data_IF_406500300221
#
_entry.id   IF_406500300221
#
_cell.length_a   1.000
_cell.length_b   1.000
_cell.length_c   1.000
_cell.angle_alpha   90.00
_cell.angle_beta   90.00
_cell.angle_gamma   90.00
#
_symmetry.space_group_name_H-M   'P 1'
#
loop_
_entity.id
_entity.type
_entity.pdbx_description
1 polymer ?
#
# COMPACT_ATOMS: atom_id res chain seq x y z
N UNK A 1 9.98 -40.86 -0.52
CA UNK A 1 8.79 -40.68 -1.48
C UNK A 1 8.78 -38.98 -2.05
N UNK A 2 9.09 -38.34 -2.59
CA UNK A 2 8.59 -37.29 -3.19
C UNK A 2 7.39 -36.85 -4.07
N UNK A 3 6.74 -35.90 -3.76
CA UNK A 3 5.31 -36.19 -4.21
C UNK A 3 5.91 -34.87 -5.43
N UNK A 4 5.79 -36.34 -6.17
CA UNK A 4 5.82 -35.38 -7.80
C UNK A 4 4.61 -34.47 -7.85
N UNK A 5 4.80 -33.20 -7.99
CA UNK A 5 3.67 -32.53 -8.08
C UNK A 5 3.90 -32.48 -9.50
N UNK A 6 2.67 -32.81 -10.28
CA UNK A 6 2.24 -33.38 -11.75
C UNK A 6 2.26 -31.70 -12.61
N UNK A 7 2.70 -31.71 -13.40
CA UNK A 7 2.68 -30.50 -14.50
C UNK A 7 1.55 -30.38 -14.90
N UNK A 8 0.58 -30.89 -14.68
CA UNK A 8 -0.98 -30.80 -14.74
C UNK A 8 -2.06 -30.07 -13.64
N UNK A 9 -1.12 -30.01 -12.51
CA UNK A 9 -1.39 -29.09 -11.33
C UNK A 9 -1.01 -27.31 -11.60
N UNK A 10 -0.07 -27.38 -12.69
CA UNK A 10 0.88 -25.85 -12.70
C UNK A 10 -0.34 -25.07 -13.30
N UNK A 11 -1.23 -25.43 -14.38
CA UNK A 11 -1.91 -24.68 -15.58
C UNK A 11 -2.60 -23.73 -14.68
N UNK A 12 -3.89 -24.06 -13.94
CA UNK A 12 -4.92 -23.29 -13.09
C UNK A 12 -3.55 -22.50 -12.54
N UNK A 13 -2.91 -22.63 -11.96
CA UNK A 13 -2.47 -21.61 -11.01
C UNK A 13 -1.72 -20.51 -11.63
N UNK A 14 -0.98 -20.79 -12.84
CA UNK A 14 -0.52 -19.78 -14.01
C UNK A 14 -1.28 -19.10 -14.67
N UNK A 15 -2.43 -19.95 -14.70
CA UNK A 15 -4.02 -19.18 -15.28
C UNK A 15 -4.69 -17.97 -14.43
N UNK A 16 -4.58 -18.25 -13.18
CA UNK A 16 -5.09 -17.51 -11.60
C UNK A 16 -4.17 -16.33 -12.02
N UNK A 17 -2.85 -16.50 -12.07
CA UNK A 17 -1.99 -15.44 -11.81
C UNK A 17 -2.26 -14.55 -13.47
N UNK A 18 -2.38 -14.83 -14.41
CA UNK A 18 -2.63 -14.29 -14.79
C UNK A 18 -4.15 -13.25 -15.17
N UNK A 19 -5.18 -14.20 -14.93
CA UNK A 19 -5.99 -13.24 -14.70
C UNK A 19 -6.57 -12.05 -13.95
N UNK A 20 -5.29 -12.51 -12.52
CA UNK A 20 -5.10 -11.45 -11.45
C UNK A 20 -4.35 -9.73 -12.25
N UNK A 21 -3.10 -10.57 -13.00
CA UNK A 21 -2.35 -9.91 -13.19
C UNK A 21 -3.05 -9.31 -14.38
N UNK A 22 -3.60 -9.56 -15.40
CA UNK A 22 -4.16 -8.76 -16.23
C UNK A 22 -5.42 -7.55 -15.85
N UNK A 23 -6.47 -7.41 -14.95
CA UNK A 23 -7.26 -7.38 -14.47
C UNK A 23 -6.51 -5.94 -13.43
N UNK A 24 -5.56 -6.20 -12.65
CA UNK A 24 -4.69 -5.34 -12.21
C UNK A 24 -4.27 -4.53 -12.61
N UNK A 25 -3.13 -4.73 -13.96
CA UNK A 25 -2.80 -4.00 -14.99
C UNK A 25 -4.12 -3.14 -15.74
N UNK A 26 -5.34 -3.68 -16.19
CA UNK A 26 -6.02 -2.37 -16.58
C UNK A 26 -6.29 -1.82 -15.71
N UNK A 27 -7.07 -1.70 -14.01
CA UNK A 27 -7.24 -0.93 -12.96
C UNK A 27 -6.27 0.19 -12.59
N UNK A 28 -5.00 -0.47 -13.09
CA UNK A 28 -3.80 0.28 -12.98
C UNK A 28 -3.53 1.69 -14.20
N UNK A 29 -3.72 1.48 -15.42
CA UNK A 29 -3.87 2.67 -16.27
C UNK A 29 -4.97 3.45 -16.33
N UNK A 30 -6.63 2.73 -16.19
CA UNK A 30 -7.33 3.64 -16.21
C UNK A 30 -6.91 4.60 -14.67
N UNK A 31 -6.57 3.93 -13.79
CA UNK A 31 -6.05 4.74 -12.46
C UNK A 31 -5.65 6.24 -12.61
N UNK A 32 -4.13 6.04 -13.66
CA UNK A 32 -3.40 6.64 -14.19
C UNK A 32 -4.26 7.84 -14.91
N UNK A 33 -4.68 7.02 -15.66
CA UNK A 33 -5.19 8.13 -16.86
C UNK A 33 -6.55 8.68 -16.12
N UNK A 34 -7.19 9.11 -15.21
CA UNK A 34 -8.00 9.16 -14.08
C UNK A 34 -7.73 10.11 -13.37
N UNK A 35 -7.03 9.73 -12.82
CA UNK A 35 -5.97 10.19 -11.80
C UNK A 35 -5.10 12.04 -12.27
N UNK A 36 -4.79 11.76 -13.40
CA UNK A 36 -4.23 13.23 -14.75
C UNK A 36 -5.65 14.10 -14.66
N UNK A 37 -6.57 13.21 -15.05
CA UNK A 37 -8.14 14.38 -15.17
C UNK A 37 -8.45 14.65 -14.05
N UNK A 38 -8.15 13.88 -12.97
CA UNK A 38 -8.82 13.94 -11.52
C UNK A 38 -8.32 15.63 -11.25
N UNK A 39 -6.66 15.26 -11.10
CA UNK A 39 -6.20 16.14 -10.36
C UNK A 39 -6.46 17.55 -10.95
N UNK A 40 -6.77 17.53 -12.56
CA UNK A 40 -6.40 18.84 -13.27
C UNK A 40 -8.25 19.83 -12.81
N UNK A 41 -9.17 18.74 -12.36
CA UNK A 41 -9.89 19.36 -12.03
C UNK A 41 -9.92 19.87 -11.12
N UNK A 42 -9.70 19.22 -9.94
CA UNK A 42 -9.90 19.34 -8.16
C UNK A 42 -8.66 20.18 -8.06
N UNK A 43 -7.51 20.39 -8.62
CA UNK A 43 -6.42 21.15 -8.01
C UNK A 43 -5.22 20.78 -6.78
N UNK A 44 -4.35 21.06 -6.54
CA UNK A 44 -3.42 21.12 -5.72
C UNK A 44 -3.94 20.64 -3.96
N UNK A 45 -4.51 21.66 -3.78
CA UNK A 45 -5.20 21.94 -2.47
C UNK A 45 -6.43 20.78 -2.00
N UNK A 46 -6.84 19.99 -2.84
CA UNK A 46 -8.03 19.10 -2.56
C UNK A 46 -7.47 17.70 -2.64
N UNK A 47 -6.24 17.77 -3.82
CA UNK A 47 -5.49 16.70 -3.72
C UNK A 47 -4.59 16.67 -2.36
N UNK A 48 -4.32 17.56 -1.83
CA UNK A 48 -3.24 17.77 -0.66
C UNK A 48 -4.43 17.33 0.82
N UNK A 49 -5.33 17.24 0.84
CA UNK A 49 -6.41 17.02 2.07
C UNK A 49 -6.51 15.80 1.40
N UNK A 50 -7.08 14.86 0.55
CA UNK A 50 -7.32 13.68 0.10
C UNK A 50 -6.03 13.12 0.13
N UNK A 51 -4.71 12.93 -0.15
CA UNK A 51 -3.43 12.46 -0.14
C UNK A 51 -3.56 12.19 1.77
N UNK A 52 -4.07 13.30 2.07
CA UNK A 52 -4.12 13.26 4.03
C UNK A 52 -4.98 12.33 4.41
N UNK A 53 -6.45 12.16 3.90
CA UNK A 53 -7.68 11.27 3.66
C UNK A 53 -7.02 10.21 3.87
N UNK A 54 -6.49 9.99 2.56
CA UNK A 54 -6.01 8.43 2.64
C UNK A 54 -5.11 7.85 3.05
N UNK A 55 -3.66 8.63 3.74
CA UNK A 55 -2.25 8.54 4.68
C UNK A 55 -3.29 8.18 5.97
N UNK A 56 -4.16 8.72 6.57
CA UNK A 56 -5.12 8.59 7.85
C UNK A 56 -5.92 6.99 7.68
N UNK A 57 -6.45 6.85 6.66
CA UNK A 57 -7.15 5.84 6.80
C UNK A 57 -6.25 4.13 6.10
N UNK A 58 -5.34 4.58 5.67
CA UNK A 58 -4.34 3.46 5.36
C UNK A 58 -3.76 2.94 6.74
N UNK A 59 -2.58 3.33 7.63
CA UNK A 59 -2.67 3.72 8.52
C UNK A 59 -3.75 2.90 9.93
N UNK A 60 -4.79 3.76 10.27
CA UNK A 60 -6.18 2.88 10.79
C UNK A 60 -6.27 1.48 10.10
N UNK A 61 -6.63 1.23 8.64
CA UNK A 61 -6.83 0.19 8.10
C UNK A 61 -6.10 -0.90 9.00
N UNK A 62 -4.83 -0.87 8.88
CA UNK A 62 -3.69 -1.62 9.36
C UNK A 62 -3.91 -1.92 10.79
N UNK A 63 -3.93 -1.50 11.36
CA UNK A 63 -4.10 -0.99 12.83
C UNK A 63 -5.31 -2.30 13.64
N UNK A 64 -6.22 -1.88 12.50
CA UNK A 64 -8.10 -1.78 12.97
C UNK A 64 -8.19 -3.31 13.09
N UNK A 65 -7.38 -4.12 11.66
CA UNK A 65 -7.48 -5.37 11.66
C UNK A 65 -6.71 -6.31 12.40
N UNK A 66 -5.90 -5.83 12.90
CA UNK A 66 -4.45 -6.20 14.09
C UNK A 66 -3.80 -7.66 12.89
N UNK A 67 -3.76 -7.43 11.87
CA UNK A 67 -3.57 -8.24 10.59
C UNK A 67 -4.04 -9.68 10.96
N UNK A 68 -4.93 -9.89 11.70
CA UNK A 68 -5.85 -10.97 11.68
C UNK A 68 -6.61 -11.19 10.46
N UNK A 69 -6.83 -10.62 9.66
CA UNK A 69 -7.29 -10.70 8.26
C UNK A 69 -6.59 -11.88 7.10
N UNK A 70 -4.97 -11.94 7.57
CA UNK A 70 -4.03 -12.94 7.49
C UNK A 70 -4.75 -14.10 7.89
N UNK A 71 -4.78 -14.22 8.60
CA UNK A 71 -5.87 -15.59 9.31
C UNK A 71 -6.99 -16.39 8.73
N UNK A 72 -7.65 -15.20 7.82
CA UNK A 72 -8.45 -16.04 6.66
C UNK A 72 -7.55 -17.04 5.78
N UNK A 73 -6.66 -16.30 5.31
CA UNK A 73 -6.24 -17.04 4.12
C UNK A 73 -5.37 -18.73 4.07
N UNK A 74 -4.46 -18.22 5.58
CA UNK A 74 -4.44 -19.32 6.37
C UNK A 74 -4.87 -20.65 6.77
N UNK A 75 -6.25 -20.36 6.88
CA UNK A 75 -7.05 -21.37 7.61
C UNK A 75 -7.14 -22.69 6.72
N UNK A 76 -7.23 -23.71 7.49
CA UNK A 76 -7.42 -25.10 7.17
C UNK A 76 -8.46 -25.37 6.25
N UNK A 77 -10.07 -24.81 6.50
CA UNK A 77 -10.89 -25.45 6.11
C UNK A 77 -12.00 -24.08 6.17
N UNK A 78 -13.03 -24.03 5.17
CA UNK A 78 -14.03 -23.27 5.14
C UNK A 78 -14.64 -22.64 6.40
N UNK A 79 -15.02 -23.50 8.09
CA UNK A 79 -15.25 -23.32 8.80
C UNK A 79 -14.33 -22.23 9.67
N UNK A 80 -13.22 -22.47 9.48
CA UNK A 80 -11.85 -21.37 10.60
C UNK A 80 -12.03 -20.28 9.64
N UNK A 81 -11.99 -20.66 8.32
CA UNK A 81 -12.12 -18.81 7.17
C UNK A 81 -13.44 -17.99 7.82
N UNK A 82 -14.80 -19.07 7.66
CA UNK A 82 -15.67 -18.01 8.02
C UNK A 82 -15.85 -17.77 9.58
N UNK A 83 -15.17 -18.17 10.68
CA UNK A 83 -15.18 -17.57 12.08
C UNK A 83 -14.23 -16.73 11.81
N UNK A 84 -13.09 -16.57 11.43
CA UNK A 84 -12.16 -15.37 11.36
C UNK A 84 -12.63 -14.31 10.95
N UNK A 85 -13.04 -14.52 9.68
CA UNK A 85 -14.18 -13.39 8.90
C UNK A 85 -15.46 -12.76 9.98
N UNK A 86 -16.23 -13.48 10.62
CA UNK A 86 -17.07 -12.63 11.24
C UNK A 86 -16.57 -12.56 12.55
N UNK A 87 -15.40 -12.64 12.90
CA UNK A 87 -15.04 -11.98 14.41
C UNK A 87 -14.73 -10.75 13.91
N UNK A 88 -13.79 -10.69 12.83
CA UNK A 88 -13.58 -9.44 12.05
C UNK A 88 -14.47 -8.46 11.90
N UNK A 89 -15.49 -8.70 11.08
CA UNK A 89 -16.37 -8.07 11.01
C UNK A 89 -17.39 -7.24 12.61
N UNK A 90 -16.81 -8.27 13.82
CA UNK A 90 -17.32 -7.12 14.65
C UNK A 90 -15.91 -6.52 15.12
N UNK A 91 -14.56 -6.93 15.36
CA UNK A 91 -13.39 -6.40 16.00
C UNK A 91 -12.98 -5.26 14.93
N UNK A 92 -13.50 -5.19 13.75
CA UNK A 92 -12.93 -3.54 12.68
C UNK A 92 -13.59 -2.29 13.50
N UNK A 93 -15.07 -2.41 13.77
CA UNK A 93 -15.65 -1.48 13.98
C UNK A 93 -15.68 -0.44 15.44
N UNK A 94 -15.13 -1.89 16.16
CA UNK A 94 -14.71 -1.04 17.88
C UNK A 94 -13.09 -0.98 17.73
N UNK A 95 -12.10 -1.33 17.13
CA UNK A 95 -10.59 -0.76 16.61
C UNK A 95 -10.62 0.51 16.14
N UNK A 96 -11.86 0.43 15.14
CA UNK A 96 -11.54 1.75 14.34
C UNK A 96 -12.21 2.84 14.70
N UNK A 97 -13.33 2.76 15.92
CA UNK A 97 -13.89 3.90 16.82
C UNK A 97 -12.55 4.27 17.93
N UNK A 98 -12.34 3.18 18.59
CA UNK A 98 -11.43 3.83 18.81
C UNK A 98 -9.75 4.29 18.63
N UNK A 99 -9.17 3.94 17.61
CA UNK A 99 -8.28 4.53 16.98
C UNK A 99 -8.45 5.58 16.83
N UNK A 100 -9.97 6.04 15.58
CA UNK A 100 -10.31 7.18 15.52
C UNK A 100 -10.60 8.07 16.69
N UNK A 101 -10.97 7.61 17.78
CA UNK A 101 -10.74 8.88 19.03
C UNK A 101 -9.99 9.04 19.64
N UNK A 102 -8.70 8.26 20.07
CA UNK A 102 -7.36 8.51 20.01
C UNK A 102 -7.01 9.63 18.81
N UNK A 103 -6.59 9.22 17.74
CA UNK A 103 -6.41 10.16 16.85
C UNK A 103 -6.54 11.64 16.59
N UNK A 104 -8.53 11.72 17.09
CA UNK A 104 -9.04 13.00 17.25
C UNK A 104 -8.31 13.87 18.55
N UNK A 105 -7.99 12.82 19.51
CA UNK A 105 -7.77 13.29 20.83
C UNK A 105 -6.23 13.91 20.50
N UNK A 106 -5.56 13.37 20.06
CA UNK A 106 -4.01 13.90 19.30
C UNK A 106 -4.31 15.08 18.45
N UNK A 107 -5.08 15.16 17.40
CA UNK A 107 -5.10 16.00 16.52
C UNK A 107 -5.20 17.61 17.38
N UNK A 108 -6.20 17.49 18.39
CA UNK A 108 -6.39 18.86 18.86
C UNK A 108 -5.39 19.49 19.55
N UNK A 109 -4.18 18.73 20.23
CA UNK A 109 -3.00 19.04 20.71
C UNK A 109 -1.79 19.19 19.77
N UNK A 110 -1.83 18.43 18.53
CA UNK A 110 -0.58 18.07 18.19
C UNK A 110 -0.84 19.23 16.30
N UNK A 111 -2.11 19.04 15.95
CA UNK A 111 -2.44 19.63 14.43
C UNK A 111 -3.64 20.72 14.58
N UNK A 112 -3.79 21.40 15.63
CA UNK A 112 -4.89 22.23 15.67
C UNK A 112 -5.96 22.16 15.17
N UNK A 113 -5.77 23.03 13.64
CA UNK A 113 -6.73 23.44 12.18
C UNK A 113 -6.23 23.05 11.37
N UNK A 114 -5.21 22.12 11.13
CA UNK A 114 -5.12 21.25 9.87
C UNK A 114 -6.14 20.13 9.83
N UNK A 115 -6.35 19.24 11.15
CA UNK A 115 -7.27 17.91 10.89
C UNK A 115 -8.35 18.21 11.37
N UNK A 116 -9.68 19.00 10.71
CA UNK A 116 -10.89 19.32 11.01
C UNK A 116 -11.47 18.11 11.42
N UNK A 117 -12.54 18.45 12.21
CA UNK A 117 -13.46 16.90 12.80
C UNK A 117 -14.01 16.40 11.60
N UNK A 118 -14.24 17.00 10.52
CA UNK A 118 -14.84 16.59 9.16
C UNK A 118 -14.24 15.64 8.87
N UNK A 119 -12.72 16.23 8.26
CA UNK A 119 -11.93 14.77 7.86
C UNK A 119 -11.71 13.53 8.52
N UNK A 120 -11.50 13.94 9.99
CA UNK A 120 -11.54 12.32 11.10
C UNK A 120 -12.71 12.04 10.80
N UNK A 121 -13.69 12.48 10.77
CA UNK A 121 -15.53 11.89 10.90
C UNK A 121 -15.20 10.83 9.10
N UNK A 122 -15.02 11.77 8.14
CA UNK A 122 -15.06 10.85 6.98
C UNK A 122 -13.63 9.61 6.83
N UNK A 123 -12.37 10.01 7.35
CA UNK A 123 -11.58 9.02 7.63
C UNK A 123 -11.65 7.49 8.36
N UNK A 124 -12.81 8.15 9.54
CA UNK A 124 -13.30 6.71 10.28
C UNK A 124 -14.09 5.91 9.40
N UNK A 125 -15.29 6.32 8.05
CA UNK A 125 -15.90 6.07 7.99
C UNK A 125 -15.28 5.14 6.53
N UNK A 126 -13.97 5.86 6.03
CA UNK A 126 -12.90 5.29 4.89
C UNK A 126 -12.38 3.98 5.47
N UNK A 127 -11.79 4.42 6.87
CA UNK A 127 -11.08 3.34 7.16
C UNK A 127 -11.78 2.04 7.69
N UNK A 128 -13.41 1.90 7.96
CA UNK A 128 -13.90 1.08 8.40
C UNK A 128 -14.15 0.23 6.38
N UNK A 129 -14.65 0.97 5.44
CA UNK A 129 -14.65 0.37 4.55
C UNK A 129 -13.59 -0.26 4.14
N UNK A 130 -12.88 0.12 3.76
CA UNK A 130 -10.89 -0.06 3.43
C UNK A 130 -11.07 -1.27 4.31
N UNK A 131 -11.30 -1.38 5.90
CA UNK A 131 -10.94 -2.91 6.30
C UNK A 131 -11.60 -4.24 6.05
N UNK A 132 -13.04 -3.54 5.92
CA UNK A 132 -14.42 -4.84 4.83
C UNK A 132 -13.60 -4.96 3.77
N UNK A 133 -13.51 -4.34 3.32
CA UNK A 133 -13.18 -4.18 1.79
C UNK A 133 -11.92 -5.56 1.55
N UNK A 134 -10.80 -5.50 2.58
CA UNK A 134 -9.51 -6.04 2.47
C UNK A 134 -9.78 -7.15 3.22
N UNK A 135 -10.92 -7.98 4.20
CA UNK A 135 -11.32 -8.53 4.95
C UNK A 135 -12.43 -9.86 3.50
N UNK A 136 -13.02 -9.18 3.21
CA UNK A 136 -13.53 -9.56 1.96
C UNK A 136 -12.45 -10.02 0.67
N UNK A 137 -11.79 -9.42 0.47
CA UNK A 137 -10.56 -10.03 -0.67
C UNK A 137 -9.59 -10.93 0.08
N UNK A 138 -9.67 -10.89 1.26
CA UNK A 138 -8.98 -12.29 1.77
C UNK A 138 -9.68 -13.53 1.60
N UNK A 139 -11.17 -13.40 2.09
CA UNK A 139 -11.74 -14.50 1.90
C UNK A 139 -12.48 -14.70 0.37
N UNK A 140 -11.90 -14.10 -0.38
CA UNK A 140 -11.92 -14.62 -2.18
C UNK A 140 -10.80 -15.01 -2.57
N UNK A 141 -9.96 -14.82 -1.67
CA UNK A 141 -8.26 -14.94 -2.02
C UNK A 141 -8.19 -16.59 -1.44
N UNK A 142 -9.04 -16.91 0.06
CA UNK A 142 -9.06 -18.82 0.61
C UNK A 142 -9.79 -19.55 -0.28
N UNK A 143 -11.22 -18.48 -1.11
CA UNK A 143 -11.85 -19.42 -1.87
C UNK A 143 -11.46 -18.96 -3.40
N UNK A 144 -10.02 -19.30 -4.02
CA UNK A 144 -9.66 -19.03 -4.73
C UNK A 144 -10.31 -18.20 -6.22
N UNK A 145 -11.30 -17.12 -5.99
CA UNK A 145 -12.09 -16.58 -6.78
C UNK A 145 -11.26 -15.75 -7.30
N UNK A 146 -10.40 -15.81 -8.12
CA UNK A 146 -9.74 -14.94 -8.39
C UNK A 146 -10.07 -13.84 -9.65
N UNK A 147 -10.88 -14.06 -10.25
CA UNK A 147 -11.36 -13.82 -11.26
C UNK A 147 -12.40 -12.29 -10.68
N UNK A 148 -13.43 -13.21 -9.52
CA UNK A 148 -14.13 -11.77 -8.86
C UNK A 148 -12.99 -10.76 -8.30
N UNK A 149 -11.61 -11.12 -7.88
CA UNK A 149 -10.73 -10.40 -7.22
C UNK A 149 -10.02 -9.14 -8.33
N UNK A 150 -10.17 -10.03 -9.59
CA UNK A 150 -9.66 -9.02 -10.76
C UNK A 150 -10.52 -7.98 -11.40
N UNK A 151 -12.28 -8.56 -11.55
CA UNK A 151 -13.25 -7.71 -11.54
C UNK A 151 -13.61 -6.51 -10.70
N UNK A 152 -13.31 -6.77 -9.75
CA UNK A 152 -13.60 -5.84 -8.37
C UNK A 152 -12.59 -4.79 -8.30
N UNK A 153 -11.54 -4.76 -8.77
CA UNK A 153 -10.35 -3.76 -8.66
C UNK A 153 -10.93 -2.64 -9.90
N UNK A 154 -10.96 -3.36 -11.30
CA UNK A 154 -11.64 -2.66 -12.28
C UNK A 154 -12.79 -1.70 -12.24
N UNK A 155 -13.58 -2.52 -11.29
CA UNK A 155 -14.74 -2.10 -11.04
C UNK A 155 -14.86 -1.03 -9.52
N UNK A 156 -13.96 -0.87 -8.43
CA UNK A 156 -13.51 -0.01 -7.93
C UNK A 156 -12.74 1.32 -8.64
N UNK A 157 -11.95 0.57 -9.73
CA UNK A 157 -10.92 2.38 -10.50
C UNK A 157 -11.99 3.11 -11.03
N UNK A 158 -12.83 2.16 -11.63
CA UNK A 158 -13.67 2.94 -12.37
C UNK A 158 -14.67 4.04 -11.97
N UNK A 159 -15.65 3.29 -10.34
CA UNK A 159 -16.68 4.06 -9.54
C UNK A 159 -15.54 4.76 -8.99
N UNK A 160 -14.52 4.69 -8.71
CA UNK A 160 -13.62 6.04 -7.64
C UNK A 160 -13.77 7.13 -8.98
N UNK A 161 -13.11 6.69 -9.89
CA UNK A 161 -12.52 8.09 -11.14
C UNK A 161 -14.29 8.74 -11.46
N UNK A 162 -15.52 7.65 -11.33
CA UNK A 162 -16.39 8.40 -11.95
C UNK A 162 -17.03 9.12 -11.08
N UNK A 163 -17.94 8.58 -9.67
CA UNK A 163 -18.05 9.48 -8.54
C UNK A 163 -17.45 10.25 -8.08
N UNK A 164 -16.23 10.97 -8.46
CA UNK A 164 -15.00 11.72 -8.11
C UNK A 164 -15.17 12.75 -9.65
N UNK A 165 -15.61 12.39 -10.68
CA UNK A 165 -16.27 13.58 -11.69
C UNK A 165 -17.63 13.72 -10.91
N UNK A 166 -18.75 12.69 -10.89
CA UNK A 166 -19.71 13.47 -10.55
C UNK A 166 -20.11 14.63 -9.31
N UNK A 167 -18.99 14.49 -8.36
CA UNK A 167 -19.07 14.97 -7.38
C UNK A 167 -18.29 16.36 -7.34
N UNK A 168 -17.44 16.59 -8.08
CA UNK A 168 -16.94 17.59 -7.89
C UNK A 168 -17.67 18.74 -8.18
N UNK A 169 -18.99 18.91 -9.13
CA UNK A 169 -20.06 19.78 -9.44
C UNK A 169 -20.84 19.83 -8.59
N UNK A 170 -20.89 19.15 -7.04
CA UNK A 170 -21.87 19.33 -6.59
C UNK A 170 -21.31 19.67 -4.93
N UNK A 171 -19.61 18.73 -4.61
CA UNK A 171 -18.97 19.14 -3.09
C UNK A 171 -17.74 20.04 -3.11
N UNK A 172 -17.82 20.02 -4.46
CA UNK A 172 -16.16 20.77 -4.60
C UNK A 172 -15.07 19.65 -4.35
N UNK A 173 -14.23 20.52 -3.56
CA UNK A 173 -12.85 19.71 -2.68
C UNK A 173 -13.70 18.44 -1.88
N UNK A 174 -14.55 18.28 -1.01
CA UNK A 174 -14.89 17.16 -0.60
C UNK A 174 -15.64 15.98 -1.88
N UNK A 175 -15.67 16.66 -2.93
CA UNK A 175 -16.12 15.51 -3.26
C UNK A 175 -14.97 14.42 -4.02
N UNK A 176 -13.86 14.96 -3.75
CA UNK A 176 -12.53 13.66 -3.95
C UNK A 176 -12.99 11.92 -2.68
N UNK A 177 -12.76 13.00 -1.74
CA UNK A 177 -13.04 11.57 -0.35
C UNK A 177 -14.84 11.10 -0.47
N UNK A 178 -15.72 12.17 -0.91
CA UNK A 178 -16.99 11.23 -1.02
C UNK A 178 -17.24 10.08 -1.98
N UNK A 179 -16.51 10.60 -3.77
CA UNK A 179 -16.48 9.77 -4.52
C UNK A 179 -15.63 8.57 -3.90
N UNK A 180 -14.38 8.64 -3.66
CA UNK A 180 -13.82 7.69 -2.54
C UNK A 180 -14.56 6.13 -1.67
N UNK A 181 -15.45 7.37 -0.95
CA UNK A 181 -16.05 6.52 -0.03
C UNK A 181 -17.42 5.74 -0.70
N UNK A 182 -18.15 6.46 -1.68
CA UNK A 182 -19.06 5.66 -2.23
C UNK A 182 -18.55 4.50 -3.40
N UNK A 183 -17.78 4.89 -3.89
CA UNK A 183 -16.70 3.82 -4.44
C UNK A 183 -16.14 2.64 -3.62
N UNK A 184 -15.95 2.84 -2.21
CA UNK A 184 -15.38 1.68 -1.23
C UNK A 184 -16.75 1.16 -0.94
N UNK A 185 -17.82 1.69 -1.01
CA UNK A 185 -19.20 1.00 0.03
C UNK A 185 -19.86 0.71 -1.32
N UNK A 186 -19.85 0.64 -2.26
CA UNK A 186 -20.30 0.27 -3.43
C UNK A 186 -19.30 -1.22 -4.08
N UNK A 187 -18.20 -1.01 -3.51
CA UNK A 187 -17.15 -2.81 -3.32
C UNK A 187 -17.86 -3.35 -2.37
N UNK A 188 -18.09 -2.96 -1.03
CA UNK A 188 -18.52 -3.49 -0.55
C UNK A 188 -19.57 -4.50 -0.84
N UNK A 189 -20.51 -3.90 -1.35
CA UNK A 189 -22.06 -4.17 -1.81
C UNK A 189 -21.65 -5.33 -2.51
N UNK A 190 -21.08 -5.13 -3.89
CA UNK A 190 -20.42 -6.17 -4.80
C UNK A 190 -19.78 -6.99 -3.84
N UNK A 191 -18.86 -7.04 -2.94
CA UNK A 191 -18.60 -8.11 -1.89
C UNK A 191 -19.57 -9.18 -1.77
N UNK A 192 -20.19 -8.46 -1.20
CA UNK A 192 -21.88 -8.92 -0.68
C UNK A 192 -22.67 -9.80 -0.99
N UNK A 193 -23.14 -9.49 -2.57
CA UNK A 193 -23.86 -10.07 -3.57
C UNK A 193 -22.97 -11.13 -4.07
N UNK A 194 -21.75 -11.08 -3.96
CA UNK A 194 -20.51 -12.25 -4.38
C UNK A 194 -20.75 -13.60 -3.31
N UNK A 195 -20.89 -12.88 -1.54
CA UNK A 195 -20.43 -13.86 -0.66
C UNK A 195 -21.44 -14.46 0.34
N UNK A 196 -22.87 -14.22 -0.31
CA UNK A 196 -23.79 -13.81 0.77
C UNK A 196 -24.57 -15.04 1.92
N UNK A 197 -23.92 -15.55 1.71
CA UNK A 197 -23.70 -16.94 2.51
C UNK A 197 -23.03 -17.20 3.64
N UNK A 198 -22.48 -15.97 4.16
CA UNK A 198 -21.12 -16.55 4.75
C UNK A 198 -21.21 -15.79 6.24
N UNK A 199 -22.18 -14.86 6.80
CA UNK A 199 -22.34 -14.33 7.82
C UNK A 199 -22.99 -15.38 8.81
N UNK A 200 -22.20 -15.71 9.99
CA UNK A 200 -22.87 -16.56 10.75
C UNK A 200 -21.96 -16.29 12.31
N UNK A 201 -22.46 -16.67 13.50
CA UNK A 201 -21.93 -16.29 14.56
C UNK A 201 -20.30 -16.92 14.62
N UNK A 202 -19.40 -16.21 15.35
CA UNK A 202 -18.00 -16.59 15.52
C UNK A 202 -18.14 -17.42 16.84
N UNK A 203 -17.46 -18.50 16.42
CA UNK A 203 -17.03 -19.31 17.74
C UNK A 203 -15.53 -18.85 18.49
N UNK A 204 -16.09 -18.14 19.47
CA UNK A 204 -14.81 -17.23 20.33
C UNK A 204 -14.21 -18.61 21.19
N UNK A 205 -14.47 -19.45 21.52
CA UNK A 205 -13.35 -20.38 21.61
C UNK A 205 -12.39 -20.90 20.77
N UNK A 206 -12.53 -20.92 19.40
CA UNK A 206 -11.73 -21.41 18.33
C UNK A 206 -11.12 -20.15 18.19
N UNK A 207 -11.87 -19.09 18.10
CA UNK A 207 -10.66 -17.55 17.56
C UNK A 207 -9.71 -17.45 18.57
N UNK A 208 -10.10 -17.21 19.95
CA UNK A 208 -9.06 -17.55 21.17
C UNK A 208 -8.02 -18.38 20.54
N UNK A 209 -8.30 -19.86 20.44
CA UNK A 209 -7.12 -20.60 20.00
C UNK A 209 -6.20 -20.62 19.04
N UNK A 210 -6.92 -19.57 18.21
CA UNK A 210 -6.58 -19.71 16.35
C UNK A 210 -5.72 -18.79 16.91
N UNK A 211 -5.59 -16.78 17.66
CA UNK A 211 -4.90 -16.25 17.89
C UNK A 211 -3.61 -17.27 18.83
N UNK A 212 -3.81 -17.61 19.82
CA UNK A 212 -2.23 -18.27 21.04
C UNK A 212 -2.00 -19.18 19.70
N UNK A 213 -1.99 -20.01 18.33
CA UNK A 213 -1.51 -20.81 17.69
C UNK A 213 -1.07 -20.01 16.85
N UNK A 214 -1.49 -18.60 15.99
CA UNK A 214 -1.09 -17.82 15.61
C UNK A 214 -0.07 -16.66 16.08
N UNK A 215 0.39 -16.55 17.31
CA UNK A 215 0.87 -15.31 18.17
C UNK A 215 1.92 -14.33 17.37
N UNK A 216 2.44 -14.88 16.50
CA UNK A 216 3.73 -14.68 15.66
C UNK A 216 2.96 -13.03 14.82
N UNK A 217 1.63 -13.67 14.27
CA UNK A 217 1.06 -12.74 13.25
C UNK A 217 1.12 -11.36 14.77
N UNK A 218 0.33 -11.41 15.24
CA UNK A 218 0.28 -9.95 16.63
C UNK A 218 1.02 -9.77 16.85
N UNK A 219 2.15 -10.51 17.54
CA UNK A 219 3.82 -10.14 17.99
C UNK A 219 4.56 -9.54 16.98
N UNK A 220 4.57 -9.94 16.10
CA UNK A 220 5.65 -9.77 15.15
C UNK A 220 5.06 -8.83 13.86
N UNK A 221 4.40 -9.49 12.97
CA UNK A 221 3.99 -8.82 11.83
C UNK A 221 2.85 -7.62 12.35
N UNK A 222 1.91 -7.28 13.44
CA UNK A 222 1.57 -6.37 13.17
C UNK A 222 2.03 -5.17 13.97
N UNK A 223 3.71 -5.09 14.60
CA UNK A 223 4.43 -4.04 14.74
C UNK A 223 4.77 -3.59 13.87
N UNK A 224 4.93 -4.68 12.79
CA UNK A 224 6.08 -4.11 11.36
C UNK A 224 4.95 -3.46 10.55
N UNK A 225 4.29 -4.52 10.54
CA UNK A 225 3.04 -3.75 9.08
C UNK A 225 2.63 -2.25 9.98
N UNK A 226 2.31 -2.33 11.05
CA UNK A 226 1.98 -0.64 11.77
C UNK A 226 2.86 0.48 11.28
N UNK A 227 3.98 0.12 11.78
CA UNK A 227 5.00 1.11 11.66
C UNK A 227 5.32 1.51 9.77
N UNK A 228 5.51 0.40 9.02
CA UNK A 228 5.65 0.65 7.68
C UNK A 228 4.81 1.43 7.34
N UNK A 229 3.01 1.01 7.49
CA UNK A 229 2.29 2.01 7.48
C UNK A 229 2.42 3.44 8.11
N UNK A 230 2.73 3.50 9.48
CA UNK A 230 3.13 4.78 9.12
C UNK A 230 4.32 5.59 8.98
N UNK A 231 5.18 4.72 8.45
CA UNK A 231 6.47 5.66 7.92
C UNK A 231 6.37 5.67 6.31
N UNK A 232 5.28 5.00 5.69
CA UNK A 232 5.13 5.36 4.20
C UNK A 232 3.83 6.46 4.05
N UNK A 233 2.97 6.83 4.86
CA UNK A 233 1.88 7.54 5.33
C UNK A 233 1.71 8.75 6.05
N UNK A 234 2.85 8.74 6.98
CA UNK A 234 3.52 10.06 7.95
C UNK A 234 3.68 10.96 7.12
N UNK A 235 4.07 11.30 5.58
CA UNK A 235 4.47 12.48 5.07
C UNK A 235 3.77 13.58 4.52
N UNK A 236 2.71 13.38 4.00
CA UNK A 236 1.31 13.94 3.50
C UNK A 236 1.02 14.91 4.44
N UNK A 237 0.67 14.05 5.76
CA UNK A 237 0.24 14.64 7.07
C UNK A 237 1.09 15.70 7.54
N UNK A 238 2.12 15.22 7.89
CA UNK A 238 3.33 16.59 8.24
C UNK A 238 3.40 17.38 7.15
N UNK A 239 3.22 17.39 5.89
CA UNK A 239 3.43 18.47 5.01
C UNK A 239 2.04 19.34 5.07
N UNK A 240 1.05 18.78 5.43
CA UNK A 240 -0.46 19.44 5.24
C UNK A 240 -0.28 20.43 6.44
N UNK A 241 0.19 19.85 7.79
CA UNK A 241 0.49 20.86 9.06
C UNK A 241 1.28 21.84 9.04
N UNK A 242 2.85 21.37 8.16
CA UNK A 242 3.65 22.45 7.86
C UNK A 242 4.02 23.10 7.34
N UNK A 243 3.45 23.23 5.67
CA UNK A 243 3.47 24.02 4.57
C UNK A 243 2.10 24.12 3.97
N UNK A 244 0.83 23.44 4.54
CA UNK A 244 -0.02 23.68 3.74
C UNK A 244 -0.68 22.54 2.82
N UNK A 245 -1.66 22.61 2.37
CA UNK A 245 -2.78 21.95 1.29
C UNK A 245 -2.06 21.67 0.09
N UNK A 246 -1.58 22.76 -0.25
CA UNK A 246 -1.53 22.71 -1.94
C UNK A 246 -0.06 21.71 -1.66
N UNK A 247 1.10 22.25 -0.66
CA UNK A 247 2.32 21.32 -1.05
C UNK A 247 2.07 20.07 -0.94
N UNK A 248 0.94 19.83 0.11
CA UNK A 248 1.13 17.81 0.12
C UNK A 248 0.29 17.74 -0.71
N UNK A 249 -0.84 18.19 -1.51
CA UNK A 249 -1.34 17.84 -2.87
C UNK A 249 -0.09 17.98 -4.25
N UNK A 250 0.67 18.50 -4.20
CA UNK A 250 2.18 17.98 -5.05
C UNK A 250 2.74 16.96 -4.73
N UNK A 251 3.10 16.34 -3.22
CA UNK A 251 3.74 15.98 -2.67
C UNK A 251 3.06 14.15 -3.07
N UNK A 252 1.82 14.37 -2.80
CA UNK A 252 1.03 13.12 -3.08
C UNK A 252 0.70 12.76 -4.23
N UNK A 253 0.67 13.88 -5.26
CA UNK A 253 0.14 13.29 -6.66
C UNK A 253 2.02 12.96 -7.65
N UNK A 254 3.03 13.71 -7.04
CA UNK A 254 4.01 12.82 -7.90
C UNK A 254 4.61 11.85 -6.78
N UNK A 255 3.84 11.43 -5.98
CA UNK A 255 4.47 10.21 -5.47
C UNK A 255 3.28 8.68 -6.04
N UNK A 256 2.22 9.33 -5.94
CA UNK A 256 1.28 8.48 -6.72
C UNK A 256 1.26 8.52 -8.40
N UNK A 257 1.89 9.21 -9.12
CA UNK A 257 2.31 9.06 -10.29
C UNK A 257 3.54 7.85 -10.80
N UNK A 258 4.63 8.29 -9.86
CA UNK A 258 5.73 7.63 -9.42
C UNK A 258 5.92 6.49 -9.38
N UNK A 259 4.96 6.12 -8.51
CA UNK A 259 4.92 5.00 -7.30
C UNK A 259 3.62 4.23 -7.87
N UNK A 260 3.47 4.06 -8.91
CA UNK A 260 1.96 3.09 -9.35
C UNK A 260 2.58 2.37 -10.28
N UNK A 261 3.70 2.82 -11.29
CA UNK A 261 4.39 1.89 -11.97
C UNK A 261 5.22 0.54 -11.11
N UNK A 262 5.67 1.07 -10.36
CA UNK A 262 6.75 0.39 -9.38
C UNK A 262 6.33 -0.22 -8.62
N UNK A 263 4.60 -0.28 -8.23
CA UNK A 263 3.84 -0.94 -7.26
C UNK A 263 3.28 -2.38 -7.94
N UNK A 264 2.87 -2.28 -9.73
CA UNK A 264 2.78 -3.27 -10.56
C UNK A 264 3.68 -4.48 -10.81
N UNK A 265 5.04 -3.81 -10.96
CA UNK A 265 5.78 -4.52 -11.03
C UNK A 265 6.28 -5.35 -10.07
N UNK A 266 6.51 -4.66 -9.06
CA UNK A 266 7.09 -5.29 -7.61
C UNK A 266 5.39 -6.38 -7.14
N UNK A 267 4.46 -6.33 -7.28
CA UNK A 267 3.50 -6.68 -6.46
C UNK A 267 3.53 -8.61 -7.48
N UNK A 268 3.51 -8.23 -8.73
CA UNK A 268 3.60 -9.12 -9.90
C UNK A 268 4.55 -10.32 -9.62
N UNK A 269 6.04 -9.60 -9.51
CA UNK A 269 7.33 -10.05 -9.21
C UNK A 269 7.67 -10.57 -7.96
N UNK A 270 7.00 -10.24 -6.89
CA UNK A 270 6.70 -10.62 -5.14
C UNK A 270 6.45 -11.69 -5.17
N UNK A 271 5.32 -11.85 -5.69
CA UNK A 271 4.10 -13.37 -5.81
C UNK A 271 5.41 -14.39 -6.26
N UNK A 272 5.44 -14.31 -7.15
CA UNK A 272 5.86 -15.50 -8.03
C UNK A 272 7.73 -15.45 -7.43
N UNK A 273 8.34 -14.45 -6.87
CA UNK A 273 9.66 -14.75 -6.68
C UNK A 273 9.19 -15.13 -4.85
N UNK A 274 8.10 -15.27 -4.29
CA UNK A 274 8.10 -15.86 -3.31
C UNK A 274 8.01 -16.94 -2.97
N UNK A 275 7.35 -17.90 -3.85
CA UNK A 275 7.17 -19.11 -4.04
C UNK A 275 8.84 -19.74 -4.50
N UNK A 276 8.86 -18.81 -5.51
CA UNK A 276 10.59 -19.67 -6.13
C UNK A 276 11.71 -19.49 -5.31
N UNK A 277 11.40 -18.67 -4.11
CA UNK A 277 12.28 -18.21 -3.37
C UNK A 277 12.48 -18.90 -2.26
N UNK A 278 11.35 -19.64 -1.67
CA UNK A 278 11.23 -20.55 -1.13
C UNK A 278 11.49 -21.90 -0.78
N UNK A 279 11.42 -22.11 -2.87
CA UNK A 279 11.83 -23.66 -3.34
C UNK A 279 13.54 -23.83 -3.14
N UNK A 280 13.89 -22.27 -3.57
CA UNK A 280 15.20 -22.83 -3.60
C UNK A 280 15.89 -22.71 -2.81
N UNK A 281 15.65 -22.04 -1.51
CA UNK A 281 16.46 -21.69 -0.40
C UNK A 281 16.79 -23.18 0.22
N UNK A 282 16.18 -24.31 -0.13
CA UNK A 282 15.69 -25.31 0.21
C UNK A 282 16.80 -26.50 -0.22
N UNK A 283 16.68 -25.90 -1.82
CA UNK A 283 17.29 -27.06 -3.05
C UNK A 283 18.47 -26.33 -3.59
N UNK A 284 18.33 -24.89 -4.05
CA UNK A 284 19.75 -24.41 -4.52
C UNK A 284 20.15 -22.81 -4.24
N UNK A 285 20.78 -22.54 -3.02
CA UNK A 285 20.78 -21.46 -2.46
C UNK A 285 22.05 -20.30 -3.57
N UNK A 286 22.40 -20.72 -4.49
CA UNK A 286 23.35 -20.25 -5.21
C UNK A 286 22.42 -19.55 -6.10
N UNK A 287 21.74 -20.56 -6.47
CA UNK A 287 20.64 -20.02 -8.30
C UNK A 287 19.66 -18.98 -7.22
N UNK A 288 18.95 -19.34 -6.11
CA UNK A 288 18.35 -18.00 -5.34
C UNK A 288 19.26 -16.70 -5.41
N UNK A 289 20.61 -16.72 -5.20
CA UNK A 289 21.36 -15.38 -5.10
C UNK A 289 21.35 -14.78 -6.49
N UNK A 290 21.31 -15.93 -7.17
CA UNK A 290 21.42 -14.93 -9.23
C UNK A 290 20.13 -14.80 -9.27
N UNK A 291 19.11 -15.86 -9.04
CA UNK A 291 17.43 -14.95 -9.20
C UNK A 291 17.15 -13.22 -8.50
N UNK A 292 17.96 -13.46 -7.40
CA UNK A 292 17.43 -12.21 -6.63
C UNK A 292 18.14 -11.62 -7.62
N UNK A 293 19.81 -11.39 -7.60
CA UNK A 293 20.41 -10.06 -8.69
C UNK A 293 19.84 -10.19 -9.82
N UNK A 294 18.94 -11.11 -10.66
CA UNK A 294 18.65 -10.62 -12.00
C UNK A 294 17.18 -10.05 -11.54
N UNK A 295 16.52 -9.80 -10.90
CA UNK A 295 15.30 -9.36 -10.60
C UNK A 295 15.50 -8.01 -10.11
N UNK A 296 16.51 -7.73 -9.25
CA UNK A 296 16.93 -5.91 -9.11
C UNK A 296 17.43 -5.68 -9.99
N UNK A 297 18.31 -6.34 -11.02
CA UNK A 297 19.11 -5.34 -12.04
C UNK A 297 18.07 -5.01 -13.13
N UNK A 298 17.17 -6.33 -13.31
CA UNK A 298 16.01 -5.98 -14.04
C UNK A 298 14.89 -4.69 -14.41
N UNK A 299 14.87 -4.74 -12.93
CA UNK A 299 14.03 -4.53 -12.16
C UNK A 299 14.17 -2.42 -12.07
N UNK A 300 15.60 -2.25 -12.17
CA UNK A 300 16.32 -1.58 -11.88
C UNK A 300 16.52 -0.34 -13.13
N UNK A 301 16.78 -1.17 -13.94
CA UNK A 301 16.99 -0.86 -16.10
C UNK A 301 15.77 -0.19 -16.21
N UNK A 302 14.69 -1.10 -15.68
CA UNK A 302 12.97 -0.79 -15.90
C UNK A 302 12.30 0.44 -15.41
N UNK A 303 12.86 0.52 -13.90
CA UNK A 303 12.40 1.72 -13.77
C UNK A 303 13.39 3.06 -13.32
N UNK A 304 14.65 3.19 -13.96
CA UNK A 304 15.66 4.49 -14.94
C UNK A 304 14.85 4.84 -15.81
N UNK A 305 14.30 3.98 -16.79
CA UNK A 305 14.04 4.01 -17.98
C UNK A 305 12.66 4.64 -17.94
N UNK A 306 11.93 4.14 -16.77
CA UNK A 306 10.94 5.13 -16.72
C UNK A 306 10.74 6.42 -15.85
N UNK A 307 11.56 6.08 -15.08
CA UNK A 307 12.20 7.52 -14.24
C UNK A 307 12.30 8.83 -15.19
N UNK A 308 13.01 8.84 -16.30
CA UNK A 308 14.27 9.50 -16.91
C UNK A 308 12.35 9.65 -18.12
N UNK A 309 11.79 8.82 -18.51
CA UNK A 309 10.99 8.84 -19.22
C UNK A 309 9.79 9.81 -18.92
N UNK A 310 9.50 9.90 -17.70
CA UNK A 310 8.28 10.66 -16.85
C UNK A 310 8.89 12.01 -16.48
N UNK A 311 10.56 12.04 -16.01
CA UNK A 311 10.58 13.49 -15.85
C UNK A 311 11.22 14.32 -16.99
N UNK A 312 11.22 13.56 -18.15
CA UNK A 312 11.30 14.61 -19.76
C UNK A 312 10.25 14.69 -19.93
N UNK A 313 9.41 14.19 -20.91
CA UNK A 313 8.65 13.66 -21.65
C UNK A 313 7.03 13.57 -20.60
N UNK A 314 6.84 12.96 -19.78
CA UNK A 314 5.62 13.11 -18.85
C UNK A 314 5.30 14.41 -18.21
N UNK A 315 6.52 14.71 -17.39
CA UNK A 315 6.42 16.32 -16.80
C UNK A 315 6.31 17.39 -17.83
N UNK A 316 6.79 17.28 -18.99
CA UNK A 316 6.23 18.42 -20.23
C UNK A 316 4.70 18.10 -20.42
N UNK A 317 3.90 16.93 -20.66
CA UNK A 317 3.17 16.40 -20.87
C UNK A 317 1.73 17.21 -19.74
N UNK A 318 2.11 16.42 -18.80
CA UNK A 318 1.43 17.16 -17.39
C UNK A 318 1.90 19.10 -16.92
N UNK A 319 2.40 19.12 -17.06
CA UNK A 319 2.63 20.90 -17.28
C UNK A 319 1.45 21.23 -18.18
N UNK A 320 1.53 20.74 -19.46
CA UNK A 320 0.65 21.05 -20.24
C UNK A 320 -1.11 20.69 -19.83
N UNK A 321 -1.26 19.90 -19.50
CA UNK A 321 -2.33 19.26 -19.41
C UNK A 321 -2.84 20.46 -17.90
N UNK A 322 -2.51 20.64 -17.13
CA UNK A 322 -2.37 21.14 -15.30
C UNK A 322 -2.17 22.92 -16.45
N UNK A 323 -2.19 23.21 -17.15
CA UNK A 323 -1.65 24.63 -17.58
C UNK A 323 -1.03 25.64 -16.68
N UNK A 324 0.23 24.82 -16.61
CA UNK A 324 1.44 25.40 -15.25
C UNK A 324 0.66 25.71 -14.10
N UNK A 325 -0.14 25.41 -13.80
CA UNK A 325 -0.84 25.87 -12.23
C UNK A 325 -0.53 24.88 -11.06
N UNK A 326 0.35 23.65 -11.76
CA UNK A 326 0.45 22.97 -10.60
C UNK A 326 2.10 23.40 -10.14
N UNK A 327 2.53 23.91 -9.19
CA UNK A 327 3.77 24.80 -8.93
C UNK A 327 4.49 23.64 -7.93
N UNK A 328 5.74 23.58 -8.45
CA UNK A 328 7.15 22.70 -8.22
C UNK A 328 6.58 21.38 -8.00
N UNK A 329 6.08 20.62 -9.10
CA UNK A 329 5.46 19.50 -9.28
C UNK A 329 6.24 18.68 -10.14
N UNK A 330 7.24 19.26 -11.32
CA UNK A 330 8.39 18.83 -11.72
C UNK A 330 9.72 18.51 -10.90
N UNK A 331 9.59 19.50 -10.13
CA UNK A 331 10.89 19.52 -8.85
C UNK A 331 10.94 18.43 -8.02
N UNK A 332 9.38 18.32 -6.97
CA UNK A 332 9.18 17.06 -6.35
C UNK A 332 9.40 16.11 -7.27
N UNK A 333 8.92 15.86 -8.51
CA UNK A 333 9.09 14.56 -9.12
C UNK A 333 10.51 14.08 -9.50
N UNK A 334 11.64 15.08 -9.84
CA UNK A 334 12.60 14.91 -9.60
C UNK A 334 13.28 13.97 -8.79
N UNK A 335 13.02 14.82 -7.32
CA UNK A 335 13.74 14.25 -6.32
C UNK A 335 12.87 13.17 -5.65
N UNK A 336 12.27 12.78 -5.89
CA UNK A 336 11.44 11.64 -5.31
C UNK A 336 11.77 10.66 -6.29
N UNK A 337 12.25 11.18 -7.05
CA UNK A 337 12.64 9.81 -8.10
C UNK A 337 13.61 9.00 -7.71
N UNK A 338 14.64 9.67 -6.41
CA UNK A 338 15.54 9.19 -6.04
C UNK A 338 15.12 8.08 -5.05
N UNK A 339 14.27 8.58 -3.84
CA UNK A 339 13.05 7.92 -3.39
C UNK A 339 12.59 6.38 -4.20
N UNK A 340 11.98 6.47 -5.25
CA UNK A 340 11.31 5.24 -5.73
C UNK A 340 12.31 4.62 -6.53
N UNK A 341 13.67 5.52 -7.01
CA UNK A 341 14.81 4.63 -7.55
C UNK A 341 14.96 3.31 -6.10
N UNK A 342 15.36 4.13 -5.15
CA UNK A 342 15.48 2.89 -3.76
C UNK A 342 14.70 2.11 -3.62
N UNK A 343 13.47 2.70 -3.46
CA UNK A 343 12.18 2.01 -3.27
C UNK A 343 12.17 0.58 -4.53
N UNK A 344 12.73 0.43 -5.57
CA UNK A 344 12.67 -0.05 -7.03
C UNK A 344 13.71 -1.15 -6.58
N UNK A 345 14.83 -1.00 -5.66
CA UNK A 345 15.62 -2.30 -5.44
C UNK A 345 15.36 -3.35 -5.08
N UNK A 346 14.46 -3.02 -3.75
CA UNK A 346 14.07 -3.71 -2.68
C UNK A 346 12.87 -4.82 -2.86
N UNK A 347 11.46 -3.76 -3.05
CA UNK A 347 10.51 -3.55 -3.46
C UNK A 347 9.86 -5.50 -4.29
N UNK A 348 10.56 -5.71 -5.46
CA UNK A 348 10.32 -6.92 -5.94
C UNK A 348 10.33 -8.36 -5.22
N UNK A 349 11.23 -8.21 -4.75
CA UNK A 349 12.25 -8.98 -3.65
C UNK A 349 11.61 -8.52 -2.21
N UNK A 350 10.91 -8.12 -1.45
CA UNK A 350 10.68 -8.35 -0.44
C UNK A 350 10.11 -9.36 0.69
N UNK A 351 9.71 -10.55 -0.34
CA UNK A 351 9.28 -11.75 0.19
C UNK A 351 10.45 -12.38 1.11
N UNK A 352 11.55 -11.72 0.80
CA UNK A 352 13.12 -12.58 1.85
C UNK A 352 13.27 -12.45 2.81
N UNK A 353 12.59 -11.35 3.03
CA UNK A 353 11.89 -11.09 4.56
C UNK A 353 11.47 -11.91 5.21
N UNK A 354 10.25 -12.72 4.69
CA UNK A 354 9.91 -14.02 5.43
C UNK A 354 10.51 -14.91 5.23
N UNK A 355 11.09 -15.13 3.72
CA UNK A 355 11.67 -16.55 3.39
C UNK A 355 12.69 -17.01 4.13
N UNK A 356 13.58 -15.81 4.90
CA UNK A 356 14.50 -15.57 5.18
C UNK A 356 14.48 -15.05 7.05
N UNK A 357 13.22 -15.63 7.62
CA UNK A 357 12.46 -15.08 8.77
C UNK A 357 13.55 -13.85 9.36
N UNK A 358 13.62 -12.50 8.43
CA UNK A 358 14.46 -11.71 8.57
C UNK A 358 13.33 -10.14 9.35
N UNK A 359 12.07 -11.14 10.23
CA UNK A 359 11.04 -9.68 9.92
C UNK A 359 11.51 -8.70 11.39
N UNK A 360 12.30 -9.18 12.23
CA UNK A 360 12.77 -7.71 12.70
C UNK A 360 13.90 -6.76 12.09
N UNK A 361 14.69 -7.15 10.91
CA UNK A 361 15.63 -6.18 10.21
C UNK A 361 14.18 -5.26 9.36
N UNK A 362 13.24 -5.96 9.38
CA UNK A 362 12.30 -5.31 8.57
C UNK A 362 11.59 -3.91 8.92
N UNK A 363 11.29 -4.57 10.47
CA UNK A 363 10.89 -3.54 11.80
C UNK A 363 11.98 -2.26 12.04
N UNK A 364 13.02 -2.70 11.92
CA UNK A 364 14.15 -1.57 12.42
C UNK A 364 14.17 -0.63 11.11
N UNK A 365 13.96 -1.12 10.18
CA UNK A 365 14.11 -0.65 8.52
C UNK A 365 12.96 0.43 8.73
N UNK A 366 11.91 -0.07 9.04
CA UNK A 366 10.69 0.71 9.13
C UNK A 366 10.75 2.42 9.88
N UNK A 367 10.95 1.75 11.34
CA UNK A 367 11.75 2.69 12.42
C UNK A 367 12.61 4.03 11.57
N UNK A 368 13.75 3.24 11.07
CA UNK A 368 14.33 4.16 10.05
C UNK A 368 13.93 5.03 9.29
N UNK A 369 12.97 4.41 8.57
CA UNK A 369 12.17 5.21 7.89
C UNK A 369 11.65 6.56 8.65
N UNK A 370 10.64 5.76 9.63
CA UNK A 370 9.98 6.60 10.39
C UNK A 370 10.52 7.95 11.01
N UNK A 371 12.39 7.28 11.31
CA UNK A 371 12.50 8.68 11.85
C UNK A 371 13.64 9.60 10.94
N UNK A 372 13.31 9.10 9.75
CA UNK A 372 13.79 10.03 8.45
C UNK A 372 12.86 10.97 8.30
N UNK A 373 11.22 10.48 8.25
CA UNK A 373 10.45 11.48 8.03
C UNK A 373 10.52 12.46 9.09
N UNK A 374 10.82 12.50 10.31
CA UNK A 374 10.65 13.20 11.57
C UNK A 374 12.22 14.17 11.04
N UNK A 375 13.15 13.84 11.38
CA UNK A 375 14.13 14.70 10.63
C UNK A 375 13.98 14.99 9.38
N UNK A 376 13.48 14.68 8.24
CA UNK A 376 13.10 15.10 7.26
C UNK A 376 12.08 16.43 7.32
N UNK A 377 11.07 16.87 8.05
CA UNK A 377 10.16 17.51 8.47
C UNK A 377 11.09 18.20 9.63
N UNK A 378 11.76 18.18 10.64
CA UNK A 378 11.97 19.12 11.39
C UNK A 378 13.28 20.05 10.83
N UNK A 379 14.03 19.71 9.67
CA UNK A 379 14.62 20.47 9.10
C UNK A 379 14.08 21.07 7.91
N UNK A 380 13.16 20.80 7.23
CA UNK A 380 11.96 21.72 6.47
C UNK A 380 11.58 22.49 7.43
N UNK A 381 10.86 22.46 8.32
CA UNK A 381 10.44 23.34 9.05
C UNK A 381 11.49 24.39 9.33
N UNK A 382 12.63 24.21 10.02
CA UNK A 382 13.77 24.84 10.29
C UNK A 382 14.07 26.05 9.03
N UNK A 383 14.52 25.53 8.16
CA UNK A 383 14.34 26.70 6.75
C UNK A 383 13.68 26.86 6.13
N UNK A 384 11.91 26.62 6.76
CA UNK A 384 11.00 27.32 6.02
C UNK A 384 11.04 26.86 4.28
N UNK A 385 11.72 25.71 4.00
CA UNK A 385 11.34 25.27 3.01
C UNK A 385 11.37 23.58 3.09
N UNK A 386 10.16 23.15 2.41
CA UNK A 386 9.48 21.44 1.81
C UNK A 386 10.95 21.13 0.83
N UNK A 387 11.19 21.65 0.17
CA UNK A 387 12.41 21.19 -1.54
C UNK A 387 13.52 20.36 -0.17
N UNK A 388 13.47 21.17 1.20
CA UNK A 388 14.39 20.64 2.09
C UNK A 388 14.15 19.14 2.58
N UNK A 389 12.79 19.43 3.39
CA UNK A 389 12.06 17.93 3.44
C UNK A 389 12.03 17.02 2.72
N UNK A 390 11.91 16.97 1.33
CA UNK A 390 11.76 16.35 0.31
C UNK A 390 12.81 16.04 -0.46
N UNK A 391 13.94 16.44 -0.17
CA UNK A 391 15.69 16.23 -0.55
C UNK A 391 16.06 15.37 0.77
N UNK A 392 16.03 15.71 2.26
CA UNK A 392 16.11 14.80 3.15
C UNK A 392 15.80 13.22 3.02
N UNK A 393 13.87 13.76 2.76
CA UNK A 393 13.76 12.69 2.21
C UNK A 393 13.94 11.12 1.34
N UNK A 394 14.02 11.69 0.32
CA UNK A 394 14.35 11.12 -1.21
C UNK A 394 16.12 10.70 -0.43
N UNK A 395 16.43 11.05 -0.10
CA UNK A 395 17.90 11.01 0.25
C UNK A 395 18.15 9.43 0.90
N UNK A 396 18.12 9.90 1.77
CA UNK A 396 17.86 8.87 2.92
C UNK A 396 17.30 8.02 2.94
N UNK A 397 15.80 7.73 2.44
CA UNK A 397 14.75 6.69 2.35
C UNK A 397 15.67 5.86 1.07
N UNK A 398 16.02 6.95 0.07
CA UNK A 398 16.51 5.73 -0.86
C UNK A 398 17.62 4.80 -1.17
N UNK A 399 18.65 6.06 0.08
CA UNK A 399 19.70 5.15 0.07
C UNK A 399 19.60 3.92 1.09
N UNK A 400 18.53 4.34 2.00
CA UNK A 400 18.53 3.34 3.47
C UNK A 400 17.77 1.86 2.74
N UNK A 401 16.96 2.07 1.57
CA UNK A 401 16.91 1.05 0.49
C UNK A 401 17.93 0.29 -0.08
N UNK A 402 18.34 1.04 -0.91
CA UNK A 402 19.84 0.28 -1.05
C UNK A 402 20.45 -0.33 0.00
N UNK A 403 20.66 0.25 0.90
CA UNK A 403 21.69 -0.42 2.16
C UNK A 403 20.70 -1.99 2.96
N UNK A 404 19.33 -1.49 2.73
CA UNK A 404 18.85 -2.75 2.95
C UNK A 404 18.69 -3.89 1.97
N UNK A 405 19.20 -3.92 1.14
CA UNK A 405 19.45 -4.81 -0.50
C UNK A 405 20.33 -4.91 0.03
N UNK A 406 21.63 -4.28 0.27
CA UNK A 406 22.81 -4.66 0.23
C UNK A 406 23.24 -5.46 1.16
N UNK A 407 22.47 -5.59 2.80
CA UNK A 407 22.14 -6.26 3.92
C UNK A 407 21.78 -7.81 3.77
N UNK A 408 20.63 -7.68 2.71
CA UNK A 408 20.02 -8.98 2.06
C UNK A 408 20.56 -9.53 1.09
N UNK A 409 21.53 -9.61 -0.01
CA UNK A 409 22.53 -9.65 -0.71
C UNK A 409 23.56 -10.33 -0.09
N UNK A 410 24.26 -9.51 0.65
CA UNK A 410 25.06 -10.06 1.52
C UNK A 410 24.98 -11.25 2.83
N UNK A 411 24.32 -11.35 3.02
CA UNK A 411 23.53 -12.20 4.03
C UNK A 411 23.24 -13.53 2.97
N UNK A 412 22.34 -13.31 2.23
CA UNK A 412 22.28 -14.79 1.10
C UNK A 412 23.72 -15.05 0.58
N UNK A 413 24.30 -14.26 0.33
CA UNK A 413 26.21 -14.95 0.04
C UNK A 413 26.98 -15.38 1.20
N UNK A 414 26.29 -15.18 2.19
CA UNK A 414 26.78 -15.96 3.48
C UNK A 414 25.97 -17.46 3.67
N UNK A 415 24.98 -17.08 3.78
CA UNK A 415 24.37 -18.79 3.39
C UNK A 415 24.56 -19.26 2.23
N UNK A 416 25.40 -18.90 0.88
CA UNK A 416 25.80 -20.04 -0.08
C UNK A 416 27.07 -20.29 0.24
N UNK A 417 27.83 -19.58 1.25
CA UNK A 417 29.28 -20.12 1.48
C UNK A 417 29.33 -21.33 2.81
N UNK A 418 28.31 -21.23 3.19
CA UNK A 418 28.03 -22.10 4.32
C UNK A 418 26.98 -23.35 3.78
#
# INVERSE_FOLDING_TARGET
>A
MKPQVSQNSLKPFYKNIFIMFRGTLFAQVIAIIGAIFVAKIYGEEAYGIFGVFVSIISIVSVISTLQLDKCIVISKDDTESTNWFNFLLVLIPILTFIISALLFAFSIYFFQEALNLNLIFLSLIGALLLSFNLVNENLLTFKKKFSILSNSKIFLTISNISFQFLLYYYFNLFGLILGFLISQFLLLLFYFFKNSNVISKSNLKEIKKGIKKNNTIVKYLLPSSATNAIANNLMPILILTFFGAEEAGVYFFSLKILGTPLFLISSSVSNVFFQKSSELLNENKTELLKLTKKIVSINLILMLAFLILINTVGMTVLESIFNHKWNNLRSYSLILSILILGRSTFNPISSLVVVLNKNLESLIFNIYLFIVNLIAIYFGYLYNDITITILILAIFGGVGYILLLAYFLNHLKTIVKK
#
